data_IF_207282088313
#
_entry.id   IF_207282088313
#
_cell.length_a   1.000
_cell.length_b   1.000
_cell.length_c   1.000
_cell.angle_alpha   90.00
_cell.angle_beta   90.00
_cell.angle_gamma   90.00
#
_symmetry.space_group_name_H-M   'P 1'
#
loop_
_entity.id
_entity.type
_entity.pdbx_description
1 polymer ?
#
# COMPACT_ATOMS: atom_id res chain seq x y z
N UNK A 1 -6.57 -9.89 -22.31
CA UNK A 1 -6.19 -9.72 -20.99
C UNK A 1 -6.25 -10.93 -20.08
N UNK A 2 -5.28 -11.26 -19.54
CA UNK A 2 -4.93 -12.16 -18.33
C UNK A 2 -5.14 -11.60 -17.40
N UNK A 3 -6.08 -11.59 -16.50
CA UNK A 3 -6.59 -11.65 -15.34
C UNK A 3 -5.38 -13.33 -14.36
N UNK A 4 -4.41 -12.25 -13.91
CA UNK A 4 -3.26 -13.25 -12.91
C UNK A 4 -4.13 -13.55 -11.85
N UNK A 5 -4.04 -14.24 -11.03
CA UNK A 5 -3.97 -14.57 -9.55
C UNK A 5 -2.70 -15.41 -9.42
N UNK A 6 -1.78 -14.87 -8.58
CA UNK A 6 -0.64 -15.30 -8.06
C UNK A 6 -0.49 -15.28 -6.69
N UNK A 7 -0.08 -16.65 -6.29
CA UNK A 7 0.23 -16.78 -5.02
C UNK A 7 2.03 -17.44 -4.93
N UNK A 8 2.14 -16.45 -4.05
CA UNK A 8 3.71 -16.88 -4.16
C UNK A 8 4.30 -16.57 -2.74
N UNK A 9 5.75 -17.15 -2.18
CA UNK A 9 6.34 -17.04 -1.31
C UNK A 9 7.71 -16.44 -1.29
N UNK A 10 7.84 -15.27 -0.71
CA UNK A 10 9.03 -14.54 -0.60
C UNK A 10 10.00 -13.96 -1.97
N UNK A 11 8.81 -13.65 -2.10
CA UNK A 11 9.47 -12.77 -3.54
C UNK A 11 10.55 -10.97 -3.51
N UNK A 12 11.23 -10.94 -3.73
CA UNK A 12 12.06 -9.63 -4.01
C UNK A 12 11.36 -8.61 -4.60
N UNK A 13 10.66 -8.82 -5.56
CA UNK A 13 10.08 -7.64 -6.32
C UNK A 13 8.61 -8.73 -6.99
N UNK A 14 7.77 -7.37 -7.04
CA UNK A 14 6.44 -7.76 -7.81
C UNK A 14 6.01 -6.09 -8.81
N UNK A 15 5.89 -6.68 -9.84
CA UNK A 15 5.02 -5.97 -10.83
C UNK A 15 4.29 -5.45 -11.74
N UNK A 16 3.07 -5.34 -11.29
CA UNK A 16 1.26 -5.58 -11.96
C UNK A 16 1.23 -4.12 -12.46
N UNK A 17 1.33 -4.29 -13.78
CA UNK A 17 0.98 -3.06 -14.73
C UNK A 17 -0.32 -3.18 -15.11
N UNK A 18 -1.58 -4.05 -14.87
CA UNK A 18 -2.45 -3.99 -15.14
C UNK A 18 -3.37 -5.21 -13.79
N UNK A 19 -4.99 -5.16 -14.12
CA UNK A 19 -5.43 -5.94 -13.54
C UNK A 19 -5.21 -7.88 -13.17
N UNK A 20 -4.33 -7.51 -11.97
CA UNK A 20 -4.60 -8.63 -11.30
C UNK A 20 -4.63 -8.71 -9.51
N UNK A 21 -4.39 -10.14 -9.32
CA UNK A 21 -4.31 -10.13 -7.91
C UNK A 21 -3.05 -10.59 -7.57
N UNK A 22 -2.65 -10.87 -6.42
CA UNK A 22 -1.37 -11.45 -5.63
C UNK A 22 -1.48 -11.46 -4.35
N UNK A 23 -0.95 -12.56 -4.41
CA UNK A 23 -1.18 -13.29 -2.22
C UNK A 23 0.46 -13.68 -2.39
N UNK A 24 0.95 -13.07 -1.29
CA UNK A 24 2.24 -12.94 -0.64
C UNK A 24 2.76 -13.17 0.42
N UNK A 25 3.82 -13.84 1.84
CA UNK A 25 4.05 -13.40 2.90
C UNK A 25 4.90 -12.85 3.06
N UNK A 26 6.05 -12.79 2.28
CA UNK A 26 7.09 -11.72 2.23
C UNK A 26 7.37 -10.52 0.69
N UNK A 27 7.66 -9.79 0.39
CA UNK A 27 7.61 -8.88 -0.39
C UNK A 27 8.72 -7.80 -0.35
N UNK A 28 10.18 -7.26 -0.91
CA UNK A 28 10.69 -6.61 -0.45
C UNK A 28 9.23 -5.30 -1.06
N UNK A 29 9.37 -5.39 -1.93
CA UNK A 29 8.83 -3.91 -2.85
C UNK A 29 7.36 -4.91 -4.13
N UNK A 30 6.53 -4.20 -4.12
CA UNK A 30 5.42 -3.90 -4.64
C UNK A 30 5.12 -3.03 -5.82
N UNK A 31 5.28 -2.71 -6.83
CA UNK A 31 4.89 -1.68 -7.73
C UNK A 31 3.32 -2.73 -8.66
N UNK A 32 2.63 -1.08 -8.22
CA UNK A 32 1.11 -1.33 -9.19
C UNK A 32 0.31 -0.14 -9.45
N UNK A 33 -0.03 -0.64 -10.87
CA UNK A 33 0.03 0.28 -11.95
C UNK A 33 -1.67 0.73 -12.00
N UNK A 34 -2.14 -0.44 -12.36
CA UNK A 34 -4.01 -0.07 -12.38
C UNK A 34 -4.35 -1.70 -12.31
N UNK A 35 -5.60 -1.12 -11.31
CA UNK A 35 -6.79 -1.97 -10.64
C UNK A 35 -5.98 -3.07 -10.29
N UNK A 36 -5.22 -3.26 -9.35
CA UNK A 36 -4.46 -4.69 -8.77
C UNK A 36 -4.92 -4.59 -7.47
N UNK A 37 -4.33 -5.85 -6.67
CA UNK A 37 -5.37 -6.02 -5.92
C UNK A 37 -4.13 -6.64 -5.21
N UNK A 38 -3.22 -6.48 -3.77
CA UNK A 38 -2.63 -7.39 -2.98
C UNK A 38 -3.13 -7.20 -2.09
N UNK A 39 -2.62 -8.51 -0.96
CA UNK A 39 -2.59 -9.10 -0.27
C UNK A 39 -1.63 -9.43 0.45
N UNK A 40 -1.05 -9.44 1.78
CA UNK A 40 0.50 -9.64 1.93
C UNK A 40 0.67 -9.36 3.76
N UNK A 41 1.26 -10.39 3.95
CA UNK A 41 1.65 -10.05 5.49
C UNK A 41 2.37 -9.49 5.64
N UNK A 42 3.86 -8.84 5.02
CA UNK A 42 5.00 -8.03 5.67
C UNK A 42 5.71 -7.64 4.21
N UNK A 43 5.25 -6.05 3.62
CA UNK A 43 6.08 -5.86 2.88
C UNK A 43 6.73 -4.66 3.26
N UNK A 44 8.15 -4.65 2.88
CA UNK A 44 8.68 -3.70 2.97
C UNK A 44 8.36 -1.94 2.21
N UNK A 45 8.00 -2.20 0.94
CA UNK A 45 7.73 -0.83 0.28
C UNK A 45 6.82 -1.07 -1.00
N UNK A 46 5.38 -0.43 -0.67
CA UNK A 46 4.12 -0.23 -1.56
C UNK A 46 4.12 0.63 -2.49
N UNK A 47 3.97 0.72 -3.64
CA UNK A 47 3.98 1.60 -5.24
C UNK A 47 3.06 2.06 -5.20
N UNK A 48 1.37 1.69 -5.19
CA UNK A 48 0.04 1.55 -5.68
C UNK A 48 0.17 2.92 -6.05
N UNK A 49 -0.16 3.28 -8.28
CA UNK A 49 -0.26 4.49 -8.33
C UNK A 49 -1.62 4.52 -9.01
N UNK A 50 -2.59 3.87 -9.26
CA UNK A 50 -4.04 4.04 -9.69
C UNK A 50 -4.82 2.93 -9.24
N UNK A 51 -6.09 3.49 -8.77
CA UNK A 51 -7.12 2.30 -8.39
C UNK A 51 -6.84 0.96 -8.29
N UNK A 52 -5.67 0.83 -7.24
CA UNK A 52 -5.16 -0.07 -6.54
C UNK A 52 -6.14 -0.32 -5.17
N UNK A 53 -5.59 -1.60 -4.91
CA UNK A 53 -6.56 -1.61 -2.80
C UNK A 53 -4.69 -2.85 -2.58
N UNK A 54 -4.55 -2.29 -1.40
CA UNK A 54 -3.51 -3.22 -0.76
C UNK A 54 -4.31 -3.50 0.81
N UNK A 55 -4.01 -4.83 1.07
CA UNK A 55 -4.34 -5.11 2.31
C UNK A 55 -2.89 -5.78 3.08
N UNK A 56 -2.63 -5.21 4.05
CA UNK A 56 -1.54 -6.00 4.72
C UNK A 56 -1.00 -5.80 6.65
N UNK A 57 -0.70 -6.74 6.79
CA UNK A 57 -0.50 -6.70 8.70
C UNK A 57 0.52 -5.78 8.90
N UNK A 58 1.81 -5.81 8.18
CA UNK A 58 2.47 -4.94 8.56
C UNK A 58 3.38 -4.36 7.13
N UNK A 59 3.53 -3.00 6.71
CA UNK A 59 4.07 -2.39 5.87
C UNK A 59 5.41 -1.60 6.42
N UNK A 60 6.68 -1.26 5.78
CA UNK A 60 7.11 -0.56 6.56
C UNK A 60 6.97 1.50 5.65
N UNK A 61 6.83 1.10 3.99
CA UNK A 61 6.73 2.31 3.54
C UNK A 61 5.84 2.80 2.51
N UNK A 62 4.54 3.14 2.35
CA UNK A 62 3.19 3.64 1.57
C UNK A 62 3.53 4.37 0.68
N UNK A 63 4.00 4.38 -0.27
CA UNK A 63 3.82 5.58 -1.32
C UNK A 63 2.39 5.48 -2.39
N UNK A 64 1.39 5.87 -1.90
CA UNK A 64 0.02 6.18 -3.15
C UNK A 64 0.17 7.07 -3.95
N UNK A 65 -0.12 7.21 -5.00
CA UNK A 65 -0.49 8.22 -5.94
C UNK A 65 -1.39 8.65 -6.38
N UNK A 66 -2.62 7.64 -7.00
CA UNK A 66 -4.13 8.33 -7.01
C UNK A 66 -4.76 7.07 -7.12
N UNK A 67 -6.43 7.97 -6.06
CA UNK A 67 -7.09 6.73 -5.63
C UNK A 67 -6.61 5.50 -5.15
N UNK A 68 -6.00 5.25 -4.51
CA UNK A 68 -5.27 3.52 -3.91
C UNK A 68 -6.38 3.67 -2.75
N UNK A 69 -6.42 2.40 -1.82
CA UNK A 69 -7.05 2.21 -0.95
C UNK A 69 -6.24 1.60 -0.48
N UNK A 70 -5.57 1.29 0.91
CA UNK A 70 -4.41 1.08 1.58
C UNK A 70 -5.22 0.24 2.97
N UNK A 71 -5.49 -0.71 3.33
CA UNK A 71 -5.61 -1.18 5.07
C UNK A 71 -4.58 -1.88 5.37
N UNK A 72 -4.08 -1.36 6.38
CA UNK A 72 -3.15 -1.99 7.19
C UNK A 72 -3.52 -2.15 9.02
N UNK A 73 -2.36 -2.85 9.26
CA UNK A 73 -2.87 -2.89 10.77
C UNK A 73 -1.22 -1.90 11.41
N UNK A 74 0.04 -2.37 10.58
CA UNK A 74 0.48 -1.31 10.82
C UNK A 74 1.36 -0.59 10.30
N UNK A 75 1.55 0.63 10.27
CA UNK A 75 2.43 1.28 9.09
C UNK A 75 3.42 2.01 10.01
N UNK A 76 5.00 1.94 9.33
CA UNK A 76 5.64 2.64 9.68
C UNK A 76 6.03 4.25 9.05
N UNK A 77 5.69 4.01 7.75
CA UNK A 77 5.40 5.44 6.87
C UNK A 77 4.48 5.70 5.78
N UNK A 78 3.79 6.50 6.02
CA UNK A 78 2.85 7.04 4.96
C UNK A 78 3.23 8.32 4.22
N UNK A 79 3.11 8.02 2.59
CA UNK A 79 3.67 9.26 1.94
C UNK A 79 2.60 9.46 0.66
N UNK A 80 1.41 9.44 1.21
CA UNK A 80 0.28 9.83 0.35
C UNK A 80 0.46 11.05 -0.61
N UNK A 81 0.91 11.31 -1.88
CA UNK A 81 0.64 12.30 -3.24
C UNK A 81 -0.70 12.60 -3.73
N UNK A 82 -1.47 12.11 -3.50
CA UNK A 82 -3.13 12.68 -3.89
C UNK A 82 -4.16 12.18 -3.46
N UNK A 83 -5.39 12.42 -4.16
CA UNK A 83 -6.38 11.23 -3.31
C UNK A 83 -6.35 10.33 -3.49
N UNK A 84 -6.16 9.53 -2.33
CA UNK A 84 -6.68 8.04 -2.03
C UNK A 84 -7.06 8.31 -0.01
N UNK A 85 -7.41 6.85 0.30
CA UNK A 85 -7.88 6.68 1.57
C UNK A 85 -6.66 5.53 2.27
N UNK A 86 -6.03 5.67 3.59
CA UNK A 86 -5.36 5.01 3.77
C UNK A 86 -6.11 4.51 5.30
N UNK A 87 -6.23 3.45 5.88
CA UNK A 87 -6.78 2.81 7.00
C UNK A 87 -6.06 2.20 7.81
N UNK A 88 -5.68 2.19 9.14
CA UNK A 88 -4.79 1.82 9.93
C UNK A 88 -5.19 1.54 11.03
N UNK A 89 -4.14 0.29 11.89
CA UNK A 89 -4.12 0.43 13.29
C UNK A 89 -3.23 1.32 13.80
N UNK A 90 -2.25 1.58 13.70
CA UNK A 90 -1.05 1.62 13.81
C UNK A 90 -0.39 2.77 12.52
N UNK A 91 0.17 4.06 12.72
CA UNK A 91 1.16 4.85 11.90
C UNK A 91 1.98 5.34 12.49
N UNK A 92 3.30 5.41 12.35
CA UNK A 92 4.10 5.78 13.10
C UNK A 92 4.42 7.22 12.27
N UNK A 93 4.45 7.38 11.62
CA UNK A 93 4.70 8.63 10.44
C UNK A 93 3.72 8.63 9.57
N UNK A 94 2.97 9.88 9.54
CA UNK A 94 2.25 10.74 8.31
C UNK A 94 2.65 11.54 7.62
N UNK A 95 3.59 11.55 5.77
CA UNK A 95 3.72 12.78 5.51
C UNK A 95 3.50 13.14 3.76
N UNK A 96 1.55 13.35 4.38
CA UNK A 96 0.42 13.95 3.45
C UNK A 96 1.12 15.11 2.49
N UNK A 97 1.24 15.45 1.31
CA UNK A 97 1.21 16.19 0.29
C UNK A 97 0.02 16.88 -0.28
N UNK A 98 -0.99 16.35 0.08
CA UNK A 98 -2.27 16.80 -0.67
C UNK A 98 -3.76 15.77 -0.52
N UNK A 99 -4.82 16.28 0.11
CA UNK A 99 -5.75 15.95 0.05
C UNK A 99 -6.31 14.24 -0.32
N UNK A 100 -5.66 13.75 1.09
CA UNK A 100 -5.98 12.24 1.86
C UNK A 100 -6.72 12.04 2.66
N UNK A 101 -7.81 10.85 2.47
CA UNK A 101 -8.23 10.66 4.03
C UNK A 101 -6.90 9.42 4.55
N UNK A 102 -6.89 10.13 5.66
CA UNK A 102 -6.08 9.07 7.01
C UNK A 102 -7.74 8.91 8.19
N UNK A 103 -7.27 7.56 8.36
CA UNK A 103 -8.41 6.95 9.28
C UNK A 103 -7.29 6.25 10.11
N UNK A 104 -6.99 6.58 11.15
CA UNK A 104 -6.15 5.76 12.28
C UNK A 104 -6.61 5.13 13.71
N UNK A 105 -6.49 4.82 14.12
CA UNK A 105 -6.17 4.14 15.73
C UNK A 105 -5.54 5.02 16.66
N UNK A 106 -3.79 4.99 16.32
CA UNK A 106 -2.92 5.58 16.95
C UNK A 106 -1.90 5.99 15.55
N UNK A 107 -1.61 7.53 16.19
CA UNK A 107 -0.77 8.19 15.10
C UNK A 107 0.19 8.64 16.05
N UNK A 108 1.78 8.35 15.77
CA UNK A 108 2.73 8.86 16.30
C UNK A 108 2.60 10.24 16.48
N UNK A 109 2.93 10.56 14.54
CA UNK A 109 3.66 11.48 14.27
C UNK A 109 2.97 11.48 12.63
N UNK A 110 2.48 12.94 12.67
CA UNK A 110 1.76 13.89 11.51
C UNK A 110 3.09 14.86 10.95
N UNK A 111 3.05 14.99 9.80
CA UNK A 111 4.24 16.21 9.22
C UNK A 111 3.16 16.50 8.24
N UNK A 112 2.88 17.89 8.42
CA UNK A 112 1.68 18.63 7.12
C UNK A 112 2.62 19.39 5.56
N UNK A 113 1.65 19.65 5.06
CA UNK A 113 2.82 19.91 3.65
C UNK A 113 2.43 21.40 3.89
#
# INVERSE_FOLDING_TARGET
SRRGFLVETNLDKSFQSRRGFLVETNLDKAFQSRRCFLVETNLDRAFPSRRGALVETNLDKAFPSRRCFLVETNLDRAFPSRRGALVETNLDKAFPSRRCFLVETNLDRAFPS
#
